data_IF_230783099239
#
_entry.id   IF_230783099239
#
_cell.length_a   1.000
_cell.length_b   1.000
_cell.length_c   1.000
_cell.angle_alpha   90.00
_cell.angle_beta   90.00
_cell.angle_gamma   90.00
#
_symmetry.space_group_name_H-M   'P 1'
#
loop_
_entity.id
_entity.type
_entity.pdbx_description
1 polymer ?
#
# COMPACT_ATOMS: atom_id res chain seq x y z
N UNK A 1 -14.73 12.90 -13.28
CA UNK A 1 -13.69 12.39 -11.88
C UNK A 1 -12.69 12.36 -13.09
N UNK A 2 -11.67 13.72 -12.11
CA UNK A 2 -10.31 14.08 -13.16
C UNK A 2 -9.35 12.62 -12.79
N UNK A 3 -8.21 12.85 -13.66
CA UNK A 3 -7.20 11.48 -13.52
C UNK A 3 -6.88 11.92 -11.98
N UNK A 4 -6.66 12.86 -11.54
CA UNK A 4 -6.62 13.25 -10.15
C UNK A 4 -7.15 12.73 -8.48
N UNK A 5 -8.62 13.21 -9.24
CA UNK A 5 -9.68 12.14 -8.16
C UNK A 5 -9.50 11.31 -7.88
N UNK A 6 -8.92 10.19 -9.15
CA UNK A 6 -9.04 8.94 -9.01
C UNK A 6 -7.81 8.32 -8.41
N UNK A 7 -6.69 9.14 -8.84
CA UNK A 7 -5.38 8.83 -7.98
C UNK A 7 -5.62 9.04 -6.53
N UNK A 8 -6.01 10.21 -5.97
CA UNK A 8 -6.74 10.42 -5.02
C UNK A 8 -7.03 9.35 -4.39
N UNK A 9 -8.46 9.02 -4.84
CA UNK A 9 -9.09 7.87 -4.04
C UNK A 9 -8.51 6.44 -4.12
N UNK A 10 -7.56 6.16 -5.54
CA UNK A 10 -6.48 5.08 -5.03
C UNK A 10 -5.77 4.82 -3.61
N UNK A 11 -4.82 5.64 -3.48
CA UNK A 11 -4.25 6.36 -2.24
C UNK A 11 -5.11 5.66 -1.02
N UNK A 12 -6.29 6.51 -1.26
CA UNK A 12 -7.39 6.03 0.17
C UNK A 12 -7.24 4.44 0.20
N UNK A 13 -7.39 3.96 -0.73
CA UNK A 13 -7.94 2.60 -0.67
C UNK A 13 -6.56 1.39 -0.70
N UNK A 14 -5.34 2.07 -1.10
CA UNK A 14 -4.53 1.41 -0.87
C UNK A 14 -4.03 1.70 0.99
N UNK A 15 -4.18 2.79 1.45
CA UNK A 15 -4.29 3.00 2.63
C UNK A 15 -5.24 2.30 3.69
N UNK A 16 -6.23 2.13 3.42
CA UNK A 16 -6.90 0.99 3.56
C UNK A 16 -7.05 -0.91 4.03
N UNK A 17 -6.16 -0.66 2.69
CA UNK A 17 -6.04 -2.10 2.44
C UNK A 17 -4.58 -2.54 3.21
N UNK A 18 -3.81 -1.81 3.66
CA UNK A 18 -2.20 -1.69 4.36
C UNK A 18 -3.04 -2.15 5.64
N UNK A 19 -3.99 -1.05 6.32
CA UNK A 19 -4.13 -1.11 7.77
C UNK A 19 -4.90 -2.32 7.76
N UNK A 20 -5.72 -3.06 6.78
CA UNK A 20 -6.87 -4.58 6.83
C UNK A 20 -5.70 -5.82 7.23
N UNK A 21 -4.46 -5.10 6.47
CA UNK A 21 -3.38 -6.38 6.30
C UNK A 21 -2.89 -6.50 7.21
N UNK A 22 -2.38 -5.44 8.39
CA UNK A 22 -1.34 -5.17 9.35
C UNK A 22 -2.77 -5.93 10.33
N UNK A 23 -3.77 -5.50 10.40
CA UNK A 23 -4.71 -6.16 10.83
C UNK A 23 -4.70 -7.97 11.10
N UNK A 24 -4.86 -8.16 9.85
CA UNK A 24 -4.81 -9.58 9.48
C UNK A 24 -3.36 -10.43 9.73
N UNK A 25 -1.90 -9.49 9.94
CA UNK A 25 -0.76 -9.84 10.09
C UNK A 25 -0.50 -10.67 11.47
N UNK A 26 -1.14 -9.82 12.53
CA UNK A 26 -1.64 -9.85 14.15
C UNK A 26 -1.69 -10.80 14.03
N UNK A 27 -2.86 -11.20 13.57
CA UNK A 27 -3.97 -12.49 14.14
C UNK A 27 -3.45 -13.34 13.38
N UNK A 28 -2.56 -13.63 12.44
CA UNK A 28 -2.08 -14.59 12.25
C UNK A 28 -0.45 -15.20 13.20
N UNK A 29 -0.08 -14.00 13.49
CA UNK A 29 1.23 -14.00 14.23
C UNK A 29 0.88 -15.01 15.67
N UNK A 30 -0.61 -14.11 16.64
CA UNK A 30 -1.48 -15.01 17.41
C UNK A 30 -1.82 -16.50 17.40
N UNK A 31 -1.96 -16.88 15.79
CA UNK A 31 -2.52 -18.08 15.33
C UNK A 31 -1.87 -19.49 15.75
N UNK A 32 -2.07 -20.43 15.68
CA UNK A 32 -1.36 -21.78 15.46
C UNK A 32 -1.00 -22.17 13.44
N UNK A 33 -0.50 -21.26 12.89
CA UNK A 33 0.08 -21.19 11.56
C UNK A 33 1.16 -21.81 11.62
N UNK A 34 2.07 -22.67 10.74
CA UNK A 34 3.67 -22.86 10.39
C UNK A 34 4.29 -21.99 10.40
N UNK A 35 5.41 -21.39 11.50
CA UNK A 35 6.37 -20.43 11.27
C UNK A 35 7.56 -20.03 9.54
N UNK A 36 7.02 -21.27 9.06
CA UNK A 36 7.58 -21.08 7.49
C UNK A 36 6.52 -19.99 6.57
N UNK A 37 5.21 -20.23 7.00
CA UNK A 37 4.00 -19.74 6.18
C UNK A 37 4.28 -18.45 6.88
N UNK A 38 4.61 -18.10 7.90
CA UNK A 38 4.63 -16.74 8.55
C UNK A 38 5.58 -15.91 7.72
N UNK A 39 6.62 -16.36 7.86
CA UNK A 39 7.69 -16.19 7.16
C UNK A 39 7.27 -15.32 6.01
N UNK A 40 6.55 -16.15 4.86
CA UNK A 40 6.13 -15.98 3.68
C UNK A 40 5.43 -14.97 3.54
N UNK A 41 4.66 -14.69 4.27
CA UNK A 41 3.58 -14.20 4.51
C UNK A 41 4.12 -12.54 4.81
N UNK A 42 5.44 -12.88 6.17
CA UNK A 42 5.98 -11.26 6.58
C UNK A 42 6.55 -10.73 4.92
N UNK A 43 7.75 -11.67 4.18
CA UNK A 43 8.13 -11.42 3.56
C UNK A 43 7.26 -10.37 2.37
N UNK A 44 6.29 -11.16 1.97
CA UNK A 44 5.16 -10.77 0.80
C UNK A 44 4.40 -9.47 0.68
N UNK A 45 4.48 -9.03 2.77
CA UNK A 45 4.04 -8.46 2.86
C UNK A 45 4.88 -7.13 2.67
N UNK A 46 5.75 -7.02 3.28
CA UNK A 46 7.22 -6.11 3.20
C UNK A 46 7.20 -5.66 1.70
N UNK A 47 7.48 -6.75 0.92
CA UNK A 47 7.79 -6.62 -0.19
C UNK A 47 6.32 -5.62 -1.12
N UNK A 48 5.35 -5.89 -1.08
CA UNK A 48 4.09 -5.08 -1.45
C UNK A 48 4.25 -3.58 -1.09
N UNK A 49 4.61 -3.51 0.55
CA UNK A 49 4.90 -1.80 1.29
C UNK A 49 5.72 -1.16 0.57
N UNK A 50 7.07 -1.72 0.12
CA UNK A 50 7.90 -1.22 -0.47
C UNK A 50 7.44 -0.64 -2.05
N UNK A 51 6.72 -1.53 -3.02
CA UNK A 51 5.99 -1.15 -4.33
C UNK A 51 5.51 0.01 -3.79
N UNK A 52 4.48 0.01 -2.99
CA UNK A 52 3.47 0.69 -2.50
C UNK A 52 3.80 2.45 -2.19
N UNK A 53 5.15 2.23 -1.44
CA UNK A 53 5.55 3.61 -1.60
C UNK A 53 6.63 4.44 -2.52
N UNK A 54 7.15 3.17 -3.25
CA UNK A 54 7.37 3.82 -5.00
C UNK A 54 6.35 3.83 -5.79
N UNK A 55 5.42 3.73 -5.82
CA UNK A 55 4.13 4.17 -6.92
C UNK A 55 3.82 5.08 -5.82
N UNK A 56 3.61 5.53 -4.68
CA UNK A 56 3.05 6.88 -4.10
C UNK A 56 4.27 7.93 -4.48
N UNK A 57 5.31 7.74 -4.64
CA UNK A 57 6.50 8.76 -4.88
C UNK A 57 6.40 8.98 -6.38
N UNK A 58 6.11 7.88 -6.94
CA UNK A 58 5.86 8.01 -8.70
C UNK A 58 4.38 8.86 -8.54
N UNK A 59 3.51 8.86 -8.06
CA UNK A 59 1.89 9.45 -8.06
C UNK A 59 2.15 11.08 -7.54
N UNK A 60 2.87 11.31 -6.31
CA UNK A 60 3.42 12.65 -6.27
C UNK A 60 3.58 13.60 -7.12
N UNK A 61 5.04 12.77 -7.76
CA UNK A 61 5.22 13.58 -8.80
C UNK A 61 4.36 14.18 -9.63
N UNK A 62 3.60 13.26 -10.59
CA UNK A 62 2.38 13.23 -11.45
C UNK A 62 1.04 14.43 -11.32
N UNK A 63 1.00 14.25 -9.62
CA UNK A 63 0.08 15.84 -9.03
C UNK A 63 0.99 17.34 -9.12
N UNK A 64 2.36 16.75 -8.72
CA UNK A 64 3.17 18.43 -8.88
C UNK A 64 3.89 19.08 -9.68
N UNK A 65 3.13 18.14 -10.90
CA UNK A 65 3.35 18.93 -12.22
C UNK A 65 2.39 19.61 -12.90
N UNK A 66 1.37 19.34 -12.54
CA UNK A 66 0.18 19.82 -12.65
C UNK A 66 -0.32 21.29 -12.13
N UNK A 67 0.57 20.96 -10.98
CA UNK A 67 0.90 22.88 -10.60
C UNK A 67 1.32 24.04 -10.94
N UNK A 68 1.82 23.86 -12.11
CA UNK A 68 2.87 24.92 -12.95
C UNK A 68 1.42 24.94 -13.73
N UNK A 69 0.49 26.15 -13.19
CA UNK A 69 0.20 26.77 -14.51
C UNK A 69 0.90 27.58 -15.65
N UNK A 70 0.86 26.87 -16.87
CA UNK A 70 1.32 27.90 -18.21
C UNK A 70 0.40 28.83 -18.45
#
# INVERSE_FOLDING_TARGET
MSPLEIISRLCDVTETLSEIVQKQQTIIEQSKVEESVKTELRNSIKDTDNELDALEYGMRRYCDTDDIKE
#
